data_IF_149587270994
#
_entry.id   IF_149587270994
#
_cell.length_a   1.000
_cell.length_b   1.000
_cell.length_c   1.000
_cell.angle_alpha   90.00
_cell.angle_beta   90.00
_cell.angle_gamma   90.00
#
_symmetry.space_group_name_H-M   'P 1'
#
loop_
_entity.id
_entity.type
_entity.pdbx_description
1 polymer ?
#
# COMPACT_ATOMS: atom_id res chain seq x y z
N UNK A 1 17.06 -1.56 1.06
CA UNK A 1 16.67 -0.51 0.45
C UNK A 1 17.34 1.00 0.44
N UNK A 2 18.08 1.58 -0.29
CA UNK A 2 19.31 2.56 0.04
C UNK A 2 17.99 3.53 -0.74
N UNK A 3 17.37 4.54 -0.40
CA UNK A 3 17.13 5.85 -0.46
C UNK A 3 17.92 6.93 -1.11
N UNK A 4 17.99 7.94 -1.54
CA UNK A 4 18.89 9.14 -2.20
C UNK A 4 18.62 10.52 -1.30
N UNK A 5 19.40 11.07 -0.98
CA UNK A 5 18.91 12.35 -0.85
C UNK A 5 18.11 13.42 -1.16
N UNK A 6 17.43 14.72 -1.30
CA UNK A 6 16.85 15.23 -1.80
C UNK A 6 17.48 15.87 -3.10
N UNK A 7 19.04 16.01 -2.90
CA UNK A 7 19.25 17.03 -4.06
C UNK A 7 19.81 16.09 -4.74
N UNK A 8 20.07 14.42 -4.70
CA UNK A 8 20.82 14.01 -6.00
C UNK A 8 19.75 13.47 -5.77
N UNK A 9 18.16 13.36 -5.44
CA UNK A 9 17.11 12.96 -6.30
C UNK A 9 16.38 13.80 -6.95
N UNK A 10 16.43 14.83 -6.78
CA UNK A 10 16.40 15.65 -7.70
C UNK A 10 17.24 15.88 -8.97
N UNK A 11 18.18 15.85 -8.72
CA UNK A 11 19.29 15.98 -9.85
C UNK A 11 18.64 14.56 -11.00
N UNK A 12 19.24 13.25 -10.14
CA UNK A 12 19.03 12.14 -11.17
C UNK A 12 17.56 11.78 -11.72
N UNK A 13 16.23 12.52 -11.00
CA UNK A 13 15.16 13.01 -11.57
C UNK A 13 15.44 13.98 -13.02
N UNK A 14 15.98 15.34 -12.78
CA UNK A 14 16.04 16.29 -13.66
C UNK A 14 16.75 15.84 -14.95
N UNK A 15 17.77 14.95 -15.05
CA UNK A 15 18.67 14.52 -15.99
C UNK A 15 17.82 13.21 -17.20
N UNK A 16 16.32 12.65 -16.46
CA UNK A 16 15.55 12.25 -17.19
C UNK A 16 14.40 12.31 -17.56
N UNK A 17 14.31 13.91 -17.39
CA UNK A 17 13.10 14.69 -17.27
C UNK A 17 13.14 15.72 -18.14
N UNK A 18 14.25 16.22 -18.11
CA UNK A 18 14.76 17.56 -19.23
C UNK A 18 16.62 17.43 -19.47
N UNK A 19 16.64 16.16 -19.13
CA UNK A 19 17.93 16.07 -19.86
C UNK A 19 19.35 17.20 -19.55
N UNK A 20 18.91 17.71 -18.08
CA UNK A 20 19.63 18.48 -17.21
C UNK A 20 19.89 17.94 -16.07
N UNK A 21 20.91 18.82 -15.14
CA UNK A 21 21.03 18.17 -13.48
C UNK A 21 20.45 19.45 -13.14
N UNK A 22 19.18 20.21 -13.23
CA UNK A 22 18.08 20.97 -12.52
C UNK A 22 17.00 20.84 -13.36
N UNK A 23 15.87 20.86 -12.60
CA UNK A 23 14.75 21.15 -13.34
C UNK A 23 14.40 22.74 -14.20
N UNK A 24 13.62 22.73 -15.07
CA UNK A 24 13.58 24.27 -15.23
C UNK A 24 12.12 25.15 -14.39
N UNK A 25 12.83 26.47 -14.24
CA UNK A 25 11.90 27.12 -13.44
C UNK A 25 10.63 27.03 -12.97
N UNK A 26 9.90 27.04 -14.15
CA UNK A 26 8.55 26.62 -14.70
C UNK A 26 7.80 25.08 -14.07
N UNK A 27 8.09 24.20 -13.62
CA UNK A 27 8.96 22.59 -13.42
C UNK A 27 9.25 22.25 -12.05
N UNK A 28 9.92 23.42 -11.55
CA UNK A 28 10.07 23.01 -10.08
C UNK A 28 9.80 22.40 -9.08
N UNK A 29 8.82 23.08 -8.66
CA UNK A 29 7.57 22.82 -7.68
C UNK A 29 6.95 21.13 -8.19
N UNK A 30 6.82 20.44 -9.11
CA UNK A 30 6.23 19.65 -10.02
C UNK A 30 7.54 18.24 -9.73
N UNK A 31 8.84 18.82 -10.13
CA UNK A 31 9.72 17.83 -9.89
C UNK A 31 10.27 17.45 -8.85
N UNK A 32 9.88 18.60 -7.75
CA UNK A 32 10.21 18.35 -5.92
C UNK A 32 8.55 17.56 -5.52
N UNK A 33 7.94 17.51 -6.10
CA UNK A 33 6.47 16.69 -5.92
C UNK A 33 6.80 15.11 -6.78
N UNK A 34 7.42 14.98 -7.78
CA UNK A 34 7.81 13.42 -8.14
C UNK A 34 8.75 13.16 -7.37
N UNK A 35 9.91 13.60 -6.83
CA UNK A 35 10.76 13.39 -6.39
C UNK A 35 10.32 12.78 -4.88
N UNK A 36 8.92 13.51 -4.18
CA UNK A 36 8.44 13.14 -2.98
C UNK A 36 8.31 11.97 -2.89
N UNK A 37 6.95 11.77 -3.65
CA UNK A 37 6.41 10.55 -3.99
C UNK A 37 7.19 9.45 -4.31
N UNK A 38 8.58 9.51 -5.10
CA UNK A 38 9.95 8.27 -5.21
C UNK A 38 10.22 8.07 -3.91
N UNK A 39 9.66 8.98 -2.91
CA UNK A 39 10.96 8.79 -1.62
C UNK A 39 12.28 8.39 -1.94
N UNK A 40 12.56 9.24 -3.09
CA UNK A 40 14.57 8.98 -3.02
C UNK A 40 14.15 7.67 -3.78
N UNK A 41 14.11 6.75 -4.12
CA UNK A 41 14.21 5.47 -4.81
C UNK A 41 14.78 5.77 -6.17
N UNK A 42 15.91 5.66 -6.88
CA UNK A 42 16.39 5.82 -7.92
C UNK A 42 16.05 5.13 -9.08
N UNK A 43 15.64 4.04 -9.40
CA UNK A 43 14.91 3.30 -10.26
C UNK A 43 13.18 4.07 -10.13
N UNK A 44 12.51 4.57 -9.74
CA UNK A 44 11.44 5.13 -9.82
C UNK A 44 11.51 6.85 -10.06
N UNK A 45 12.32 7.18 -9.87
CA UNK A 45 13.23 8.33 -10.51
C UNK A 45 13.24 8.40 -11.91
N UNK A 46 14.17 7.50 -12.00
CA UNK A 46 14.45 7.07 -13.86
C UNK A 46 13.40 6.77 -14.02
N UNK A 47 12.28 6.43 -13.93
CA UNK A 47 10.93 5.60 -14.83
C UNK A 47 10.15 6.89 -14.79
N UNK A 48 10.00 7.63 -13.55
CA UNK A 48 8.95 8.61 -13.87
C UNK A 48 9.56 9.56 -14.46
N UNK A 49 10.54 10.20 -14.37
CA UNK A 49 11.46 11.39 -15.03
C UNK A 49 11.53 10.69 -16.98
N UNK A 50 11.69 9.45 -17.23
CA UNK A 50 11.75 9.26 -18.63
C UNK A 50 10.42 9.02 -19.07
N UNK A 51 9.29 8.97 -18.39
CA UNK A 51 7.89 8.97 -18.62
C UNK A 51 7.33 10.66 -18.71
N UNK A 52 7.70 11.24 -18.48
CA UNK A 52 8.01 12.58 -18.37
C UNK A 52 8.77 14.02 -18.93
N UNK A 53 9.59 13.07 -19.81
CA UNK A 53 10.17 13.68 -20.45
C UNK A 53 9.67 14.12 -21.86
N UNK A 54 9.03 15.07 -21.79
CA UNK A 54 8.88 16.01 -23.55
C UNK A 54 7.15 16.47 -23.19
N UNK A 55 7.06 16.36 -21.83
CA UNK A 55 5.28 16.33 -21.37
C UNK A 55 4.88 17.55 -21.08
N UNK A 56 3.72 18.21 -21.67
CA UNK A 56 3.49 19.45 -20.99
C UNK A 56 2.85 19.46 -19.47
N UNK A 57 3.13 20.70 -19.01
CA UNK A 57 3.00 21.22 -17.50
C UNK A 57 1.61 20.50 -17.08
N UNK A 58 0.40 20.52 -17.74
CA UNK A 58 -0.91 19.89 -18.09
C UNK A 58 -0.82 18.82 -17.92
N UNK A 59 -0.05 17.94 -18.71
CA UNK A 59 0.25 16.38 -18.57
C UNK A 59 1.06 15.55 -17.01
N UNK A 60 2.23 16.97 -16.99
CA UNK A 60 2.80 16.42 -15.53
C UNK A 60 1.63 16.48 -14.43
N UNK A 61 0.69 17.85 -14.22
CA UNK A 61 0.07 17.79 -13.15
C UNK A 61 -1.27 16.29 -13.08
N UNK A 62 -1.75 15.92 -14.37
CA UNK A 62 -2.63 14.85 -14.50
C UNK A 62 -1.41 13.18 -14.11
N UNK A 63 -0.37 13.24 -14.69
CA UNK A 63 -0.15 12.25 -14.34
C UNK A 63 -0.03 12.65 -12.14
N UNK A 64 0.77 13.14 -11.78
CA UNK A 64 0.70 13.23 -10.39
C UNK A 64 -0.40 13.12 -9.64
N UNK A 65 -1.57 13.99 -10.15
CA UNK A 65 -2.96 13.47 -10.03
C UNK A 65 -3.39 12.22 -9.94
N UNK A 66 -2.50 11.11 -10.85
CA UNK A 66 -3.30 9.85 -11.46
C UNK A 66 -2.30 9.11 -9.89
N UNK A 67 -0.72 9.03 -10.01
CA UNK A 67 0.22 8.34 -9.00
C UNK A 67 -0.21 8.27 -7.63
N UNK A 68 -1.24 9.25 -6.76
CA UNK A 68 -1.62 9.26 -5.83
C UNK A 68 -2.80 8.48 -5.48
N UNK A 69 -3.44 7.82 -6.90
CA UNK A 69 -4.38 6.55 -6.55
C UNK A 69 -4.33 5.08 -7.29
N UNK A 70 -3.70 5.50 -8.18
CA UNK A 70 -2.69 3.96 -9.31
C UNK A 70 -1.82 4.38 -9.54
N UNK A 71 -0.54 3.81 -9.10
CA UNK A 71 0.78 3.75 -8.96
C UNK A 71 1.27 3.59 -10.36
N UNK A 72 2.43 4.08 -10.87
CA UNK A 72 3.09 3.82 -12.51
C UNK A 72 3.30 2.34 -12.52
N UNK A 73 2.25 1.68 -13.70
CA UNK A 73 2.83 0.37 -13.84
C UNK A 73 4.11 -0.42 -14.35
N UNK A 74 5.41 0.56 -14.71
CA UNK A 74 6.54 0.06 -14.75
C UNK A 74 7.17 0.22 -13.76
N UNK A 75 7.72 1.32 -12.78
CA UNK A 75 7.71 1.42 -11.37
C UNK A 75 6.96 -0.18 -10.42
N UNK A 76 5.93 -0.13 -10.33
CA UNK A 76 5.35 -1.40 -9.95
C UNK A 76 5.88 -3.12 -10.69
N UNK A 77 5.72 -2.82 -11.32
CA UNK A 77 6.48 -4.05 -12.03
C UNK A 77 7.73 -4.47 -12.08
N UNK A 78 8.86 -3.22 -11.89
CA UNK A 78 10.54 -3.77 -11.56
C UNK A 78 10.10 -3.72 -10.06
N UNK A 79 8.99 -3.08 -8.81
CA UNK A 79 9.15 -3.44 -7.38
C UNK A 79 8.73 -4.90 -7.34
N UNK A 80 8.04 -5.19 -8.02
CA UNK A 80 7.10 -5.97 -7.69
C UNK A 80 8.07 -7.85 -7.92
N UNK A 81 9.00 -7.18 -8.78
CA UNK A 81 9.81 -8.42 -8.81
C UNK A 81 10.61 -8.97 -7.36
N UNK A 82 10.54 -8.63 -6.52
CA UNK A 82 11.13 -9.01 -5.13
C UNK A 82 10.30 -9.87 -4.83
N UNK A 83 9.13 -9.19 -4.58
CA UNK A 83 7.98 -9.98 -4.09
C UNK A 83 6.99 -11.26 -4.61
N UNK A 84 7.30 -11.09 -6.20
CA UNK A 84 7.10 -12.65 -6.84
C UNK A 84 8.62 -13.69 -6.90
N UNK A 85 9.03 -13.29 -6.28
CA UNK A 85 10.26 -14.44 -5.80
C UNK A 85 10.12 -14.65 -4.42
N UNK A 86 9.09 -14.52 -3.81
CA UNK A 86 8.92 -14.68 -2.52
C UNK A 86 8.56 -16.20 -2.39
N UNK A 87 8.90 -17.52 -1.59
CA UNK A 87 8.99 -18.58 -1.68
C UNK A 87 7.49 -19.34 -1.50
N UNK A 88 6.62 -18.93 -1.01
CA UNK A 88 5.37 -19.22 -0.65
C UNK A 88 4.11 -18.30 -0.69
N UNK A 89 3.20 -18.59 -0.46
CA UNK A 89 1.63 -18.11 -0.46
C UNK A 89 1.76 -17.17 1.04
N UNK A 90 2.44 -17.78 2.03
CA UNK A 90 2.20 -17.39 3.47
C UNK A 90 2.99 -16.03 3.69
N UNK A 91 4.29 -16.24 2.85
CA UNK A 91 5.08 -14.71 2.90
C UNK A 91 4.28 -13.69 1.87
N UNK A 92 3.62 -13.87 1.08
CA UNK A 92 3.06 -12.87 0.36
C UNK A 92 1.73 -12.69 0.56
N UNK A 93 1.24 -13.25 1.68
CA UNK A 93 0.33 -13.12 2.63
C UNK A 93 0.37 -11.91 3.67
N UNK A 94 1.60 -12.31 4.60
CA UNK A 94 2.49 -11.64 5.30
C UNK A 94 2.31 -10.07 4.91
N UNK A 95 3.35 -10.17 3.62
CA UNK A 95 3.75 -9.01 3.31
C UNK A 95 2.35 -8.21 2.50
N UNK A 96 1.35 -8.34 2.06
CA UNK A 96 -0.11 -8.15 1.68
C UNK A 96 -0.94 -7.58 2.97
N UNK A 97 -0.48 -8.43 4.05
CA UNK A 97 -1.13 -7.63 5.21
C UNK A 97 -0.49 -6.37 5.76
N UNK A 98 0.68 -6.91 5.69
CA UNK A 98 1.52 -5.29 6.59
C UNK A 98 1.38 -4.71 5.89
N UNK A 99 1.58 -4.70 4.51
CA UNK A 99 1.06 -3.45 3.48
C UNK A 99 -0.45 -2.55 3.72
N UNK A 100 -1.37 -3.18 4.01
CA UNK A 100 -2.98 -2.81 4.43
C UNK A 100 -3.13 -2.83 5.69
N UNK A 101 -2.70 -3.03 6.77
CA UNK A 101 -3.06 -3.68 8.08
C UNK A 101 -1.53 -2.84 9.37
N UNK A 102 -0.61 -3.13 9.13
CA UNK A 102 0.26 -3.24 10.19
C UNK A 102 1.31 -2.09 9.96
N UNK A 103 1.44 -1.56 9.04
CA UNK A 103 2.49 -0.57 8.86
C UNK A 103 2.76 0.67 10.31
N UNK A 104 3.46 0.93 10.42
CA UNK A 104 3.69 1.46 11.82
C UNK A 104 3.39 0.77 13.57
N UNK A 105 2.68 -0.49 13.36
CA UNK A 105 2.70 -1.47 14.23
C UNK A 105 3.89 -2.07 14.81
N UNK A 106 3.68 -2.40 16.24
CA UNK A 106 5.26 -2.84 16.84
C UNK A 106 5.27 -4.37 15.62
N UNK A 107 6.67 -5.01 15.97
CA UNK A 107 6.75 -6.21 15.67
C UNK A 107 6.05 -7.69 15.95
N UNK A 108 6.47 -7.37 17.44
CA UNK A 108 6.48 -8.97 18.32
C UNK A 108 4.78 -8.62 18.03
N UNK A 109 3.65 -7.44 18.48
CA UNK A 109 2.08 -7.52 17.97
C UNK A 109 1.89 -8.12 16.76
N UNK A 110 2.74 -7.84 15.80
CA UNK A 110 2.25 -8.34 14.13
C UNK A 110 2.39 -9.72 13.71
N UNK A 111 3.64 -10.55 14.95
CA UNK A 111 4.31 -11.73 14.96
C UNK A 111 3.01 -12.42 15.53
N UNK A 112 2.68 -12.30 16.49
CA UNK A 112 1.67 -13.03 17.15
C UNK A 112 0.39 -13.20 16.48
N UNK A 113 -0.45 -12.02 16.23
CA UNK A 113 -1.45 -12.04 15.30
C UNK A 113 -1.25 -12.91 14.21
N UNK A 114 -0.44 -12.79 13.20
CA UNK A 114 0.26 -13.10 11.90
C UNK A 114 0.26 -14.58 12.15
N UNK A 115 0.74 -14.79 13.17
CA UNK A 115 1.15 -16.78 13.85
C UNK A 115 -0.56 -17.27 14.13
N UNK A 116 -1.33 -16.21 15.13
CA UNK A 116 -2.58 -17.06 15.06
C UNK A 116 -3.57 -17.23 13.79
N UNK A 117 -3.25 -16.18 12.98
CA UNK A 117 -3.58 -16.62 11.74
C UNK A 117 -3.07 -17.71 10.66
N UNK A 118 -2.19 -18.73 11.24
CA UNK A 118 -1.65 -19.61 10.72
C UNK A 118 -0.39 -19.13 9.76
N UNK A 119 -0.02 -17.84 9.45
CA UNK A 119 0.91 -17.40 8.32
C UNK A 119 2.62 -17.99 8.97
N UNK A 120 3.12 -18.05 9.54
CA UNK A 120 4.22 -18.26 10.06
C UNK A 120 4.93 -17.26 10.04
N UNK A 121 4.92 -16.15 10.09
CA UNK A 121 5.38 -14.87 10.73
C UNK A 121 6.62 -14.71 11.36
N UNK A 122 7.18 -15.65 12.68
CA UNK A 122 8.24 -15.84 12.85
C UNK A 122 9.23 -15.74 12.01
N UNK A 123 8.96 -16.86 10.58
CA UNK A 123 9.63 -16.91 9.26
C UNK A 123 9.48 -15.99 8.66
N UNK A 124 8.52 -15.66 8.20
CA UNK A 124 8.29 -15.26 7.12
C UNK A 124 8.67 -13.47 7.32
N UNK A 125 8.25 -12.82 8.28
CA UNK A 125 8.90 -11.56 8.89
C UNK A 125 10.19 -11.03 8.39
N UNK A 126 11.49 -11.99 8.84
CA UNK A 126 12.57 -12.20 8.78
C UNK A 126 13.03 -12.25 7.36
N UNK A 127 12.33 -13.01 6.46
CA UNK A 127 12.15 -12.95 5.12
C UNK A 127 11.89 -12.15 4.60
N UNK A 128 11.04 -11.62 4.80
CA UNK A 128 11.05 -9.60 4.22
C UNK A 128 11.80 -9.05 4.24
N UNK A 129 12.22 -8.62 5.57
CA UNK A 129 13.33 -7.94 5.62
C UNK A 129 14.51 -7.86 5.19
N UNK A 130 15.30 -9.38 5.24
CA UNK A 130 16.16 -9.89 3.97
C UNK A 130 16.33 -9.37 3.05
N UNK A 131 15.20 -9.74 2.33
CA UNK A 131 14.54 -8.96 1.05
C UNK A 131 14.23 -7.98 0.83
N UNK A 132 14.79 -6.78 1.96
CA UNK A 132 14.27 -5.55 1.97
C UNK A 132 12.78 -4.79 1.86
N UNK A 133 11.50 -5.61 1.58
CA UNK A 133 10.19 -5.55 1.70
C UNK A 133 9.49 -4.48 2.98
N UNK A 134 10.10 -5.27 3.89
CA UNK A 134 10.11 -4.76 5.50
C UNK A 134 11.15 -3.82 5.82
N UNK A 135 10.85 -3.13 6.47
CA UNK A 135 12.05 -2.25 7.84
C UNK A 135 11.59 -2.46 9.10
N UNK A 136 12.29 -2.86 10.15
CA UNK A 136 12.07 -2.50 11.69
C UNK A 136 12.83 -0.93 11.95
N UNK A 137 11.59 -0.35 11.82
CA UNK A 137 12.07 1.35 12.26
C UNK A 137 12.35 1.41 14.32
N UNK A 138 12.05 2.72 14.11
CA UNK A 138 12.26 2.57 16.10
C UNK A 138 11.28 2.71 16.45
N UNK A 139 11.66 2.21 18.10
CA UNK A 139 10.63 1.23 18.73
C UNK A 139 10.08 0.23 18.56
N UNK A 140 10.65 -0.50 17.41
CA UNK A 140 10.58 -1.85 17.11
C UNK A 140 9.02 -1.93 15.59
N UNK A 141 8.96 -1.24 15.07
CA UNK A 141 7.91 -1.20 14.21
C UNK A 141 8.15 -1.05 12.99
N UNK A 142 7.27 -1.50 12.42
CA UNK A 142 6.93 -2.45 11.54
C UNK A 142 7.38 -1.46 10.26
N UNK A 143 7.65 -0.80 9.59
CA UNK A 143 8.08 0.00 8.34
C UNK A 143 8.30 -0.31 7.19
N UNK A 144 8.01 0.04 5.93
CA UNK A 144 8.32 -0.15 4.34
C UNK A 144 8.46 1.14 3.36
N UNK A 145 9.03 1.05 2.59
CA UNK A 145 9.11 1.84 1.33
C UNK A 145 7.43 2.36 1.15
N UNK A 146 7.30 3.45 0.60
CA UNK A 146 5.79 4.13 0.36
C UNK A 146 5.45 3.45 -0.96
N UNK A 147 6.26 3.31 -2.04
CA UNK A 147 6.01 2.51 -3.28
C UNK A 147 5.96 1.28 -3.15
N UNK A 148 6.55 0.60 -2.30
CA UNK A 148 6.22 -0.52 -1.99
C UNK A 148 5.20 -1.03 -1.14
N UNK A 149 4.75 0.10 -0.22
CA UNK A 149 3.46 -0.59 0.44
C UNK A 149 2.28 -0.02 -0.97
N UNK A 150 2.57 0.82 -1.43
CA UNK A 150 1.24 1.07 -2.79
C UNK A 150 1.51 0.26 -3.48
N UNK A 151 2.63 -0.71 -3.86
CA UNK A 151 2.43 -2.29 -4.69
C UNK A 151 1.68 -2.95 -4.18
N UNK A 152 1.96 -3.18 -3.01
CA UNK A 152 1.28 -4.12 -2.54
C UNK A 152 -0.54 -3.96 -2.51
N UNK A 153 -0.52 -2.88 -2.55
CA UNK A 153 -2.25 -2.47 -2.21
C UNK A 153 -2.50 -2.45 -3.33
N UNK A 154 -1.67 -2.33 -4.62
CA UNK A 154 -2.29 -2.13 -5.70
C UNK A 154 -2.26 -4.10 -6.35
N UNK A 155 -2.02 -4.46 -6.24
CA UNK A 155 -1.57 -6.10 -6.12
C UNK A 155 -3.45 -6.65 -5.40
N UNK A 156 -3.43 -6.30 -4.28
CA UNK A 156 -4.85 -6.01 -3.94
C UNK A 156 -5.71 -5.71 -4.58
N UNK A 157 -5.87 -4.39 -5.12
CA UNK A 157 -7.02 -3.73 -5.33
C UNK A 157 -6.91 -4.45 -6.93
N UNK A 158 -5.94 -4.23 -7.94
CA UNK A 158 -6.19 -4.95 -9.02
C UNK A 158 -6.86 -6.56 -9.32
N UNK A 159 -6.73 -7.36 -8.32
CA UNK A 159 -7.46 -8.95 -7.87
C UNK A 159 -8.87 -8.89 -8.44
N UNK A 160 -9.49 -7.14 -7.86
CA UNK A 160 -10.77 -6.95 -8.21
C UNK A 160 -11.07 -5.47 -8.37
N UNK A 161 -10.61 -4.87 -9.47
CA UNK A 161 -10.42 -3.49 -9.64
C UNK A 161 -11.86 -2.95 -9.39
N UNK A 162 -12.88 -3.14 -9.73
CA UNK A 162 -14.58 -2.75 -9.92
C UNK A 162 -15.31 -3.40 -8.69
N UNK A 163 -14.80 -4.41 -7.95
CA UNK A 163 -15.88 -4.82 -7.06
C UNK A 163 -15.07 -5.28 -5.36
N UNK A 164 -14.90 -3.94 -4.75
CA UNK A 164 -14.13 -4.52 -3.55
C UNK A 164 -14.59 -5.44 -2.54
N UNK A 165 -15.76 -5.74 -2.74
CA UNK A 165 -15.82 -6.71 -1.93
C UNK A 165 -15.55 -8.45 -2.50
N UNK A 166 -14.70 -8.13 -3.48
CA UNK A 166 -14.14 -9.83 -3.21
C UNK A 166 -12.83 -9.36 -3.72
N UNK A 167 -11.92 -8.44 -2.76
CA UNK A 167 -11.12 -8.53 -2.85
C UNK A 167 -10.38 -9.10 -1.69
N UNK A 168 -9.21 -9.33 -1.45
CA UNK A 168 -8.57 -10.17 -0.20
C UNK A 168 -8.65 -9.28 0.97
N UNK A 169 -7.88 -7.84 0.97
CA UNK A 169 -8.03 -7.33 1.64
C UNK A 169 -9.13 -5.75 1.62
N UNK A 170 -9.36 -5.47 2.56
CA UNK A 170 -10.47 -3.70 2.77
C UNK A 170 -9.40 -3.42 3.28
N UNK A 171 -8.58 -2.39 3.14
CA UNK A 171 -8.26 -1.34 3.55
C UNK A 171 -8.33 0.47 3.50
N UNK A 172 -9.35 0.69 2.65
CA UNK A 172 -9.19 1.74 1.86
C UNK A 172 -10.96 2.38 2.58
N UNK A 173 -10.87 3.30 3.48
CA UNK A 173 -12.00 3.48 4.15
C UNK A 173 -13.26 3.56 3.82
N UNK A 174 -13.76 4.15 2.69
CA UNK A 174 -14.24 4.28 1.48
C UNK A 174 -15.22 3.05 1.22
N UNK A 175 -14.51 2.14 0.49
CA UNK A 175 -14.44 0.43 0.20
C UNK A 175 -14.88 0.14 0.99
N UNK A 176 -14.13 -0.09 2.41
CA UNK A 176 -14.64 -0.42 3.72
C UNK A 176 -16.05 -0.70 4.13
N UNK A 177 -16.49 1.02 4.22
CA UNK A 177 -17.77 1.78 4.25
C UNK A 177 -19.01 1.10 3.05
N UNK A 178 -18.47 1.18 1.69
CA UNK A 178 -19.38 0.87 0.90
C UNK A 178 -19.61 -0.64 1.06
N UNK A 179 -18.43 -1.33 1.00
CA UNK A 179 -19.19 -2.85 1.23
C UNK A 179 -19.61 -3.00 2.26
N UNK A 180 -19.71 -3.15 3.56
CA UNK A 180 -20.05 -3.11 4.70
C UNK A 180 -21.75 -2.67 4.72
N UNK A 181 -21.83 -1.37 4.17
CA UNK A 181 -23.16 -0.86 4.24
C UNK A 181 -23.99 -1.47 2.78
N UNK A 182 -23.85 -2.13 1.91
CA UNK A 182 -24.30 -2.65 1.07
C UNK A 182 -24.35 -4.00 1.11
N UNK A 183 -23.82 -4.89 1.91
CA UNK A 183 -23.18 -5.89 2.40
C UNK A 183 -22.80 -7.23 1.14
N UNK A 184 -21.61 -6.39 0.62
CA UNK A 184 -21.60 -7.01 -0.84
C UNK A 184 -20.01 -7.17 -0.18
N UNK A 185 -19.60 -7.53 0.91
CA UNK A 185 -18.16 -8.76 1.10
C UNK A 185 -18.62 -10.02 0.62
N UNK A 186 -17.82 -10.75 0.25
CA UNK A 186 -17.97 -12.15 0.08
C UNK A 186 -16.65 -12.94 0.29
N UNK A 187 -16.32 -14.03 0.37
CA UNK A 187 -15.86 -15.30 0.89
C UNK A 187 -14.31 -14.83 0.51
N UNK A 188 -13.95 -14.38 -0.37
CA UNK A 188 -12.64 -13.99 -0.82
C UNK A 188 -12.09 -12.81 0.29
N UNK A 189 -12.57 -11.90 0.67
CA UNK A 189 -12.56 -10.75 2.18
C UNK A 189 -12.08 -11.76 3.44
N UNK A 190 -10.79 -11.43 3.11
CA UNK A 190 -9.36 -11.99 4.66
C UNK A 190 -9.46 -11.44 5.61
N UNK A 191 -9.56 -9.64 5.19
CA UNK A 191 -8.59 -9.25 5.79
C UNK A 191 -9.78 -7.40 5.65
N UNK A 192 -9.99 -6.76 7.07
CA UNK A 192 -10.83 -5.47 7.04
C UNK A 192 -10.30 -5.24 8.18
N UNK A 193 -10.01 -3.02 7.83
CA UNK A 193 -10.01 -2.24 8.67
C UNK A 193 -11.01 -1.41 8.10
N UNK A 194 -11.68 -0.81 9.82
CA UNK A 194 -12.46 0.33 9.52
C UNK A 194 -12.07 0.85 10.73
N UNK A 195 -11.35 2.57 10.63
CA UNK A 195 -11.33 3.73 11.66
C UNK A 195 -12.39 4.55 11.53
N UNK A 196 -13.10 4.63 12.21
CA UNK A 196 -13.95 6.15 11.85
C UNK A 196 -13.12 7.23 12.60
N UNK A 197 -13.42 8.18 11.77
CA UNK A 197 -12.14 9.81 12.18
C UNK A 197 -13.17 10.63 12.89
N UNK A 198 -14.62 10.40 13.38
CA UNK A 198 -15.57 11.73 13.98
C UNK A 198 -16.46 10.38 14.96
N UNK A 199 -16.91 11.45 15.74
CA UNK A 199 -18.07 11.55 16.98
C UNK A 199 -18.86 10.84 16.36
N UNK A 200 -19.53 10.62 15.18
CA UNK A 200 -20.49 10.06 14.69
C UNK A 200 -20.42 7.98 15.13
N UNK A 201 -21.33 7.90 16.11
CA UNK A 201 -21.09 6.24 15.58
C UNK A 201 -21.91 5.77 14.42
N UNK A 202 -20.41 4.92 13.61
CA UNK A 202 -20.78 4.07 12.38
C UNK A 202 -21.15 3.00 13.16
N UNK A 203 -22.30 2.79 12.64
CA UNK A 203 -23.12 1.28 13.02
C UNK A 203 -23.39 0.31 12.09
N UNK A 204 -22.48 -1.23 11.93
CA UNK A 204 -22.89 -2.03 10.82
C UNK A 204 -23.78 -2.79 11.49
N UNK A 205 -24.96 -3.81 11.00
CA UNK A 205 -25.10 -4.92 11.51
C UNK A 205 -23.71 -5.94 10.70
N UNK A 206 -23.78 -6.75 11.89
CA UNK A 206 -23.02 -8.49 12.38
C UNK A 206 -23.17 -8.87 10.48
N UNK A 207 -24.42 -8.94 9.74
CA UNK A 207 -24.65 -9.87 9.17
C UNK A 207 -23.90 -9.31 7.88
N UNK A 208 -23.69 -7.98 7.70
CA UNK A 208 -22.85 -7.20 6.75
C UNK A 208 -21.07 -8.29 6.83
N UNK A 209 -20.85 -9.19 7.74
CA UNK A 209 -19.67 -10.00 7.35
C UNK A 209 -19.75 -11.34 7.27
N UNK A 210 -21.14 -12.13 7.27
CA UNK A 210 -21.49 -13.06 7.49
C UNK A 210 -20.92 -13.75 5.99
N UNK A 211 -21.52 -13.67 4.84
CA UNK A 211 -20.77 -13.92 3.56
C UNK A 211 -19.40 -14.18 3.79
N UNK A 212 -18.54 -13.20 4.21
CA UNK A 212 -16.93 -13.51 4.45
C UNK A 212 -16.65 -14.24 5.40
N UNK A 213 -16.53 -15.90 4.92
CA UNK A 213 -16.11 -16.74 5.65
C UNK A 213 -14.45 -17.10 5.47
N UNK A 214 -13.78 -16.40 4.89
CA UNK A 214 -12.15 -16.73 5.15
C UNK A 214 -11.74 -15.19 5.54
N UNK A 215 -12.51 -14.09 6.75
CA UNK A 215 -12.18 -13.45 7.33
C UNK A 215 -11.17 -13.79 8.40
N UNK A 216 -10.25 -13.69 8.25
CA UNK A 216 -8.99 -14.11 9.79
C UNK A 216 -8.45 -12.78 10.31
N UNK A 217 -8.64 -11.36 9.89
CA UNK A 217 -8.18 -10.26 10.04
C UNK A 217 -9.07 -9.00 10.40
N UNK A 218 -9.53 -8.75 11.57
CA UNK A 218 -10.83 -7.38 11.74
C UNK A 218 -10.11 -6.55 12.47
N UNK A 219 -10.01 -5.49 12.38
CA UNK A 219 -9.48 -4.24 13.19
C UNK A 219 -10.67 -3.34 13.04
N UNK A 220 -11.39 -2.96 13.79
CA UNK A 220 -12.38 -2.02 13.94
C UNK A 220 -12.18 -0.67 14.89
N UNK A 221 -11.91 0.54 14.56
CA UNK A 221 -11.47 1.51 15.82
C UNK A 221 -12.54 2.76 15.29
N UNK A 222 -13.53 2.39 16.31
CA UNK A 222 -14.77 3.39 16.98
C UNK A 222 -15.56 3.20 15.77
N UNK A 223 -16.34 1.61 16.25
CA UNK A 223 -17.48 1.43 15.33
C UNK A 223 -18.06 0.70 15.97
N UNK A 224 -19.13 0.70 15.75
CA UNK A 224 -20.36 -0.45 16.37
C UNK A 224 -21.15 -1.35 15.41
N UNK A 225 -21.04 -2.43 16.06
CA UNK A 225 -21.91 -4.06 15.71
C UNK A 225 -22.83 -3.93 16.36
N UNK A 226 -24.52 -3.95 15.56
CA UNK A 226 -25.60 -4.31 16.10
C UNK A 226 -25.66 -5.73 15.41
N UNK A 227 -26.55 -6.49 15.98
CA UNK A 227 -27.03 -7.74 15.76
C UNK A 227 -26.01 -9.20 16.61
N UNK A 228 -26.57 -10.62 16.26
CA UNK A 228 -26.21 -11.35 16.76
C UNK A 228 -24.98 -12.19 16.25
N UNK A 229 -24.11 -12.67 16.53
CA UNK A 229 -22.72 -12.82 16.18
C UNK A 229 -22.34 -14.36 16.13
N UNK A 230 -23.89 -14.92 16.16
CA UNK A 230 -23.63 -16.25 15.56
C UNK A 230 -23.23 -17.78 15.80
#
# INVERSE_FOLDING_TARGET
MTEMDKKESLELFSWHAFRQPIPSADFDKLSKNVVAYSGGLPLALEVLGSYLYERTKQEWKGVLSKLGRIPNDQVQEKLRISYDGLEDDTEKDIFLDICCFFIGKDIAYVTEILNGCGLYANIGIPVLIERSLVKVGKNNKLGMHDLLRDMGREIVRASSARVPGKRSRLWFRGDVHDVLTKNTGTETVEGLVLKSQSTGEVCFSADSFKEMKKLRLLQLDHVDLTGDFG
#
